data_IF_661169136839
#
_entry.id   IF_661169136839
#
_cell.length_a   1.000
_cell.length_b   1.000
_cell.length_c   1.000
_cell.angle_alpha   90.00
_cell.angle_beta   90.00
_cell.angle_gamma   90.00
#
_symmetry.space_group_name_H-M   'P 1'
#
loop_
_entity.id
_entity.type
_entity.pdbx_description
1 polymer ?
#
# COMPACT_ATOMS: atom_id res chain seq x y z
N UNK A 1 22.65 -0.52 -25.84
CA UNK A 1 22.58 1.36 -25.82
C UNK A 1 21.85 1.19 -23.90
N UNK A 2 23.19 1.47 -23.51
CA UNK A 2 22.84 2.07 -22.21
C UNK A 2 22.36 3.02 -21.90
N UNK A 3 20.89 3.32 -21.37
CA UNK A 3 20.33 4.55 -21.26
C UNK A 3 21.08 5.45 -20.04
N UNK A 4 21.55 6.22 -20.02
CA UNK A 4 22.16 7.17 -19.15
C UNK A 4 20.39 8.07 -18.75
N UNK A 5 19.90 7.69 -17.33
CA UNK A 5 19.23 8.21 -17.20
C UNK A 5 19.96 8.83 -15.69
N UNK A 6 20.91 9.45 -15.77
CA UNK A 6 21.92 9.82 -14.71
C UNK A 6 23.18 10.97 -15.40
N UNK A 7 22.81 11.15 -16.61
CA UNK A 7 23.66 12.43 -17.66
C UNK A 7 22.47 13.70 -17.79
N UNK A 8 22.16 14.11 -16.66
CA UNK A 8 22.16 15.86 -16.40
C UNK A 8 23.63 15.73 -16.35
N UNK A 9 24.31 16.92 -16.85
CA UNK A 9 25.59 17.42 -16.66
C UNK A 9 25.64 17.32 -15.21
N UNK A 10 26.81 16.82 -14.46
CA UNK A 10 27.11 17.41 -12.80
C UNK A 10 27.00 18.96 -12.38
N UNK A 11 27.07 19.26 -13.31
CA UNK A 11 27.44 21.11 -13.07
C UNK A 11 25.81 21.97 -13.10
N UNK A 12 25.37 21.53 -14.46
CA UNK A 12 23.48 21.77 -14.31
C UNK A 12 22.73 21.21 -12.53
N UNK A 13 23.09 19.92 -12.38
CA UNK A 13 22.51 19.84 -11.05
C UNK A 13 23.27 20.45 -10.08
N UNK A 14 24.45 20.32 -9.76
CA UNK A 14 25.23 20.57 -8.88
C UNK A 14 24.68 22.65 -8.60
N UNK A 15 24.50 23.46 -10.04
CA UNK A 15 23.91 24.91 -9.90
C UNK A 15 22.49 25.20 -9.97
N UNK A 16 22.02 23.69 -9.97
CA UNK A 16 20.16 23.83 -9.57
C UNK A 16 20.34 23.60 -8.16
N UNK A 17 21.22 22.69 -7.54
CA UNK A 17 21.15 22.88 -5.85
C UNK A 17 21.35 23.68 -5.38
N UNK A 18 22.62 24.47 -5.94
CA UNK A 18 22.92 25.87 -5.62
C UNK A 18 22.43 26.97 -5.45
N UNK A 19 21.73 26.69 -6.26
CA UNK A 19 20.40 28.35 -6.69
C UNK A 19 19.62 27.85 -5.81
N UNK A 20 19.22 26.66 -5.75
CA UNK A 20 17.92 26.08 -4.52
C UNK A 20 18.79 26.27 -3.16
N UNK A 21 19.52 26.35 -3.03
CA UNK A 21 20.08 26.56 -1.42
C UNK A 21 20.27 27.99 -1.36
N UNK A 22 20.78 28.53 -2.40
CA UNK A 22 20.74 30.32 -2.17
C UNK A 22 19.34 30.47 -2.02
N UNK A 23 18.02 30.47 -2.53
CA UNK A 23 16.79 30.53 -2.61
C UNK A 23 16.03 30.55 -1.33
N UNK A 24 16.25 28.96 -0.61
CA UNK A 24 16.27 28.28 0.68
C UNK A 24 16.52 29.34 1.70
N UNK A 25 17.77 29.78 1.33
CA UNK A 25 18.78 30.24 2.47
C UNK A 25 18.54 31.85 2.74
N UNK A 26 17.72 32.67 1.95
CA UNK A 26 17.22 33.77 1.51
C UNK A 26 15.38 33.94 1.75
N UNK A 27 14.50 32.72 1.50
CA UNK A 27 13.29 32.72 1.80
C UNK A 27 12.92 32.08 3.54
N UNK A 28 13.48 31.50 3.49
CA UNK A 28 13.34 30.71 4.75
C UNK A 28 13.45 32.18 6.23
N UNK A 29 14.19 32.39 6.08
CA UNK A 29 14.30 33.47 7.36
C UNK A 29 13.01 34.54 7.35
N UNK A 30 12.53 34.81 5.83
CA UNK A 30 11.66 36.04 5.58
C UNK A 30 10.33 35.13 6.29
N UNK A 31 9.94 33.80 5.68
CA UNK A 31 8.69 33.09 6.27
C UNK A 31 8.91 32.87 7.69
N UNK A 32 9.89 32.62 8.35
CA UNK A 32 10.32 32.22 9.96
C UNK A 32 9.61 33.48 10.08
N UNK A 33 9.69 34.74 10.02
CA UNK A 33 8.13 35.27 11.18
C UNK A 33 7.59 35.47 10.49
N UNK A 34 6.79 34.98 9.80
CA UNK A 34 5.19 34.66 9.25
C UNK A 34 4.69 33.48 9.59
N UNK A 35 5.37 32.60 10.25
CA UNK A 35 4.75 30.45 10.29
C UNK A 35 5.02 30.70 11.85
N UNK A 36 5.14 31.24 12.89
CA UNK A 36 5.11 31.62 14.47
C UNK A 36 6.38 30.24 14.86
N UNK A 37 5.98 29.74 16.21
CA UNK A 37 7.27 29.32 16.79
C UNK A 37 7.06 27.83 16.45
N UNK A 38 6.42 27.19 15.26
CA UNK A 38 6.27 26.00 14.73
C UNK A 38 7.95 25.32 13.92
N UNK A 39 8.74 24.85 14.56
CA UNK A 39 9.88 24.89 14.01
C UNK A 39 9.24 23.59 12.55
N UNK A 40 7.87 22.32 13.28
CA UNK A 40 8.33 21.63 11.74
C UNK A 40 7.01 22.30 10.79
N UNK A 41 6.63 23.57 10.65
CA UNK A 41 6.41 24.24 9.80
C UNK A 41 7.39 25.78 8.98
N UNK A 42 8.27 25.53 9.45
CA UNK A 42 8.88 26.03 9.06
C UNK A 42 10.12 25.07 8.42
N UNK A 43 10.19 23.76 8.65
CA UNK A 43 10.95 22.63 7.67
C UNK A 43 10.41 22.81 6.63
N UNK A 44 8.79 22.81 6.55
CA UNK A 44 8.21 22.08 5.54
C UNK A 44 8.29 23.29 4.33
N UNK A 45 8.72 24.39 4.78
CA UNK A 45 8.98 25.17 3.51
C UNK A 45 9.91 25.15 1.88
N UNK A 46 11.21 24.39 2.91
CA UNK A 46 12.43 24.23 2.45
C UNK A 46 11.92 23.01 1.65
N UNK A 47 11.31 21.63 2.29
CA UNK A 47 11.21 20.78 1.51
C UNK A 47 10.41 20.71 0.46
N UNK A 48 8.88 21.75 0.54
CA UNK A 48 8.15 22.29 -0.63
C UNK A 48 8.99 22.72 -1.58
N UNK A 49 9.81 23.49 -1.89
CA UNK A 49 11.03 23.97 -2.63
C UNK A 49 11.40 22.85 -3.05
N UNK A 50 12.20 22.02 -2.35
CA UNK A 50 13.07 20.71 -2.30
C UNK A 50 12.28 19.84 -4.15
N UNK A 51 10.95 19.56 -3.19
CA UNK A 51 9.83 18.81 -4.26
C UNK A 51 9.55 19.19 -5.42
N UNK A 52 9.28 20.56 -5.04
CA UNK A 52 8.82 21.18 -6.46
C UNK A 52 10.25 21.96 -7.42
N UNK A 53 11.64 21.60 -6.95
CA UNK A 53 12.66 21.90 -8.01
C UNK A 53 12.42 20.15 -8.48
N UNK A 54 12.67 19.29 -7.94
CA UNK A 54 12.72 17.87 -8.52
C UNK A 54 11.93 17.89 -8.93
N UNK A 55 10.69 18.16 -9.07
CA UNK A 55 9.40 17.60 -9.89
C UNK A 55 9.69 18.45 -11.21
N UNK A 56 10.52 19.64 -11.34
CA UNK A 56 10.98 20.40 -12.46
C UNK A 56 11.96 19.25 -13.24
N UNK A 57 13.01 19.20 -12.40
CA UNK A 57 14.51 19.04 -13.59
C UNK A 57 14.33 17.12 -13.66
N UNK A 58 13.83 16.46 -12.50
CA UNK A 58 13.78 15.00 -12.26
C UNK A 58 12.76 14.35 -11.65
N UNK A 59 11.25 14.33 -12.30
CA UNK A 59 10.07 13.33 -11.64
C UNK A 59 10.25 12.22 -11.24
N UNK A 60 10.75 11.17 -12.07
CA UNK A 60 11.63 10.02 -11.27
C UNK A 60 12.62 9.74 -10.63
N UNK A 61 13.59 10.78 -10.05
CA UNK A 61 14.36 10.86 -8.99
C UNK A 61 13.22 11.35 -7.86
N UNK A 62 12.38 12.08 -7.83
CA UNK A 62 11.69 12.51 -6.95
C UNK A 62 10.80 11.62 -6.38
N UNK A 63 10.26 10.82 -7.32
CA UNK A 63 9.29 9.93 -7.17
C UNK A 63 9.96 8.70 -6.84
N UNK A 64 11.08 7.84 -6.81
CA UNK A 64 11.63 7.88 -6.30
C UNK A 64 12.20 7.80 -4.67
N UNK A 65 12.50 9.29 -4.53
CA UNK A 65 13.21 9.26 -3.18
C UNK A 65 11.71 9.47 -2.11
N UNK A 66 10.64 9.88 -2.75
CA UNK A 66 9.27 9.58 -2.11
C UNK A 66 8.55 8.29 -1.53
N UNK A 67 9.10 6.97 -2.58
CA UNK A 67 8.87 6.23 -2.40
C UNK A 67 10.28 5.32 -0.92
N UNK A 68 10.96 6.06 -1.16
CA UNK A 68 12.22 5.43 -0.33
C UNK A 68 11.61 6.16 1.06
N UNK A 69 11.33 7.22 0.90
CA UNK A 69 11.19 8.01 2.72
C UNK A 69 9.89 7.83 2.99
N UNK A 70 8.41 7.27 2.02
CA UNK A 70 7.24 7.27 2.67
C UNK A 70 6.83 6.53 3.70
N UNK A 71 7.88 5.80 4.16
CA UNK A 71 7.70 4.44 5.11
C UNK A 71 8.15 5.30 6.33
N UNK A 72 9.16 6.71 6.53
CA UNK A 72 9.61 6.43 7.70
C UNK A 72 8.62 8.16 7.72
N UNK A 73 7.66 8.71 7.14
CA UNK A 73 7.04 9.62 6.36
C UNK A 73 6.27 10.24 7.79
N UNK A 74 5.42 8.79 8.08
CA UNK A 74 3.71 9.66 8.79
C UNK A 74 4.05 10.22 10.02
N UNK A 75 5.18 9.98 11.11
CA UNK A 75 5.24 10.71 12.14
C UNK A 75 5.45 12.22 11.80
N UNK A 76 6.63 12.77 10.33
CA UNK A 76 6.63 13.85 10.08
C UNK A 76 5.77 14.92 9.59
N UNK A 77 4.80 14.03 8.82
CA UNK A 77 3.58 14.28 7.91
C UNK A 77 2.52 14.79 8.74
N UNK A 78 2.33 13.63 10.28
CA UNK A 78 1.21 14.07 10.88
C UNK A 78 1.69 15.36 12.19
N UNK A 79 3.10 15.34 12.02
CA UNK A 79 3.52 16.77 13.18
C UNK A 79 2.94 18.03 12.44
N UNK A 80 3.35 17.84 10.79
CA UNK A 80 3.13 19.15 9.93
C UNK A 80 1.37 19.85 9.73
N UNK A 81 0.26 18.28 10.35
CA UNK A 81 -0.93 19.21 10.25
C UNK A 81 -1.27 20.39 11.26
N UNK A 82 -1.99 21.27 10.12
CA UNK A 82 -2.89 22.60 11.31
C UNK A 82 -3.30 21.96 12.01
N UNK A 83 -3.68 22.40 13.28
CA UNK A 83 -4.89 21.89 13.37
C UNK A 83 -6.05 23.17 13.70
N UNK A 84 -6.57 23.24 12.16
CA UNK A 84 -7.76 24.03 12.35
C UNK A 84 -9.41 23.50 12.63
N UNK A 85 -10.55 24.33 12.93
CA UNK A 85 -11.84 24.17 13.36
C UNK A 85 -12.39 23.23 12.91
N UNK A 86 -12.17 23.75 11.16
CA UNK A 86 -12.80 22.65 10.15
C UNK A 86 -12.37 21.46 9.60
N UNK A 87 -11.63 20.41 10.59
CA UNK A 87 -10.89 19.08 10.33
C UNK A 87 -10.01 19.11 8.81
N UNK A 88 -10.58 19.98 8.33
CA UNK A 88 -9.56 20.13 6.76
C UNK A 88 -8.23 20.76 6.75
N UNK A 89 -6.79 19.92 7.25
CA UNK A 89 -5.93 20.02 7.36
C UNK A 89 -4.90 19.96 5.94
N UNK A 90 -4.44 20.16 5.00
CA UNK A 90 -3.32 19.91 4.28
C UNK A 90 -2.47 20.54 4.58
N UNK A 91 -1.94 19.22 5.44
CA UNK A 91 -0.77 19.28 6.05
C UNK A 91 0.66 19.13 4.77
N UNK A 92 1.69 19.00 5.16
CA UNK A 92 2.82 18.08 4.05
C UNK A 92 2.42 16.81 3.70
N UNK A 93 1.54 16.22 4.20
CA UNK A 93 1.13 14.87 3.56
C UNK A 93 -0.04 14.91 2.33
N UNK A 94 -0.84 15.91 2.96
CA UNK A 94 -1.58 15.99 1.59
C UNK A 94 -1.31 16.78 0.23
N UNK A 95 0.44 17.86 0.51
CA UNK A 95 1.00 18.36 -0.52
C UNK A 95 1.81 17.26 -1.30
N UNK A 96 2.42 15.91 -0.57
CA UNK A 96 2.80 14.63 -1.22
C UNK A 96 2.31 14.10 -1.92
N UNK A 97 0.72 13.85 -1.43
CA UNK A 97 -0.20 12.87 -2.03
C UNK A 97 -0.60 13.76 -3.74
N UNK A 98 -1.13 14.90 -3.42
CA UNK A 98 -0.76 16.04 -4.87
C UNK A 98 -0.14 15.53 -5.64
N UNK A 99 1.15 15.97 -5.06
CA UNK A 99 2.12 15.61 -6.22
C UNK A 99 2.63 14.44 -6.87
N UNK A 100 2.04 13.32 -6.35
CA UNK A 100 2.11 11.90 -6.79
C UNK A 100 1.25 11.46 -8.13
N UNK A 101 -0.25 12.63 -7.79
CA UNK A 101 -1.07 12.52 -8.68
C UNK A 101 -0.97 13.28 -9.93
N UNK A 102 -0.34 14.72 -9.28
CA UNK A 102 0.33 14.99 -10.60
C UNK A 102 1.68 14.57 -11.49
N UNK A 103 2.48 13.70 -10.64
CA UNK A 103 3.36 13.22 -11.70
C UNK A 103 3.17 12.19 -12.45
N UNK A 104 2.20 11.00 -11.85
CA UNK A 104 0.90 10.09 -12.94
C UNK A 104 0.91 11.10 -13.81
N UNK A 105 -0.21 12.15 -14.05
CA UNK A 105 -1.28 12.82 -14.54
C UNK A 105 0.33 13.74 -15.87
N UNK A 106 1.12 14.28 -15.61
CA UNK A 106 2.09 14.43 -16.44
C UNK A 106 2.63 13.12 -17.20
N UNK A 107 2.71 12.28 -16.32
CA UNK A 107 3.40 11.45 -17.14
C UNK A 107 2.29 10.39 -18.32
N UNK A 108 1.28 10.48 -18.08
CA UNK A 108 0.39 10.01 -18.66
C UNK A 108 -0.43 11.21 -19.90
N UNK A 109 -0.11 12.38 -19.93
CA UNK A 109 -0.21 13.53 -20.93
C UNK A 109 0.89 13.26 -21.62
N UNK A 110 2.14 13.43 -20.89
CA UNK A 110 3.58 13.29 -22.34
C UNK A 110 3.47 11.91 -22.84
N UNK A 111 2.84 10.61 -22.44
CA UNK A 111 2.84 9.27 -23.49
C UNK A 111 1.94 8.36 -22.74
N UNK A 112 0.57 8.28 -23.72
CA UNK A 112 -0.54 8.09 -23.14
C UNK A 112 -0.49 6.45 -23.53
N UNK A 113 0.12 5.96 -24.46
CA UNK A 113 -0.36 5.10 -25.18
C UNK A 113 0.33 3.81 -24.13
N UNK A 114 1.38 4.02 -22.97
CA UNK A 114 1.94 3.31 -22.19
C UNK A 114 0.93 2.68 -21.19
N UNK A 115 -0.55 2.78 -20.81
CA UNK A 115 -1.09 2.17 -20.22
C UNK A 115 -2.00 1.28 -21.23
N UNK A 116 -2.24 0.47 -20.17
CA UNK A 116 -3.23 -0.84 -20.83
C UNK A 116 -4.40 -0.80 -20.80
N UNK A 117 -5.30 -0.61 -21.47
CA UNK A 117 -6.82 -0.50 -21.32
C UNK A 117 -7.39 -1.11 -20.59
N UNK A 118 -7.14 -2.67 -20.38
CA UNK A 118 -7.41 -3.80 -19.40
C UNK A 118 -7.05 -3.73 -18.07
N UNK A 119 -6.33 -2.88 -17.65
CA UNK A 119 -6.10 -2.49 -16.14
C UNK A 119 -6.40 -0.93 -15.61
N UNK A 120 -6.65 -0.04 -16.91
CA UNK A 120 -6.92 1.45 -16.41
C UNK A 120 -8.57 1.60 -16.27
N UNK A 121 -9.25 1.03 -17.42
CA UNK A 121 -10.92 0.71 -17.09
C UNK A 121 -11.63 0.13 -16.26
N UNK A 122 -10.77 -1.17 -15.28
CA UNK A 122 -11.41 -1.41 -13.64
C UNK A 122 -11.09 0.14 -12.81
N UNK A 123 -10.04 1.13 -12.94
CA UNK A 123 -9.88 1.89 -12.47
C UNK A 123 -10.82 2.73 -12.04
N UNK A 124 -10.88 3.33 -13.98
CA UNK A 124 -11.54 4.34 -14.32
C UNK A 124 -13.20 4.42 -13.40
N UNK A 125 -14.00 3.02 -13.53
CA UNK A 125 -15.01 2.51 -12.95
C UNK A 125 -14.41 2.93 -11.48
N UNK A 126 -14.09 2.43 -10.91
CA UNK A 126 -13.62 2.45 -8.84
C UNK A 126 -13.49 4.15 -9.10
N UNK A 127 -12.61 4.73 -9.20
CA UNK A 127 -12.49 6.29 -9.57
C UNK A 127 -13.86 6.99 -9.31
N UNK A 128 -15.19 7.03 -10.80
CA UNK A 128 -16.29 7.20 -11.21
C UNK A 128 -17.14 6.93 -10.07
N UNK A 129 -17.01 5.85 -9.38
CA UNK A 129 -17.99 5.30 -8.37
C UNK A 129 -17.72 5.69 -7.10
N UNK A 130 -16.55 6.38 -6.65
CA UNK A 130 -15.80 7.09 -5.56
C UNK A 130 -16.25 8.18 -5.84
N UNK A 131 -16.31 8.88 -6.99
CA UNK A 131 -16.60 10.35 -6.91
C UNK A 131 -18.27 10.90 -6.81
N UNK A 132 -19.01 9.55 -7.77
CA UNK A 132 -20.67 9.86 -7.10
C UNK A 132 -20.94 9.38 -5.96
N UNK A 133 -19.96 8.74 -4.84
CA UNK A 133 -19.91 8.66 -3.35
C UNK A 133 -19.54 9.35 -2.80
N UNK A 134 -18.68 10.64 -3.19
CA UNK A 134 -18.21 11.72 -2.41
C UNK A 134 -19.58 12.64 -2.47
N UNK A 135 -19.84 12.98 -4.07
CA UNK A 135 -20.94 13.98 -4.00
C UNK A 135 -22.24 13.51 -3.21
N UNK A 136 -22.40 12.59 -2.74
CA UNK A 136 -23.82 12.31 -1.94
C UNK A 136 -23.75 11.77 -0.84
N UNK A 137 -22.10 12.15 -0.04
CA UNK A 137 -21.39 11.94 1.58
C UNK A 137 -21.85 12.88 2.06
N UNK A 138 -22.48 12.08 3.22
CA UNK A 138 -23.03 13.13 4.37
C UNK A 138 -21.67 13.72 5.41
N UNK A 139 -20.41 13.83 4.86
CA UNK A 139 -19.30 13.86 5.13
C UNK A 139 -18.21 14.31 4.27
N UNK A 140 -18.78 15.31 3.73
CA UNK A 140 -17.89 15.63 2.50
C UNK A 140 -16.28 15.79 2.36
N UNK A 141 -15.76 16.71 4.28
CA UNK A 141 -14.44 16.49 4.18
C UNK A 141 -13.19 15.22 4.11
N UNK A 142 -14.40 13.90 4.96
CA UNK A 142 -13.42 12.65 5.26
C UNK A 142 -13.84 11.72 3.70
N UNK A 143 -14.91 12.36 3.24
CA UNK A 143 -14.98 11.38 1.72
C UNK A 143 -13.67 11.86 0.74
N UNK A 144 -13.94 13.30 0.66
CA UNK A 144 -13.01 13.96 -0.06
C UNK A 144 -11.27 13.22 -0.11
N UNK A 145 -11.24 12.81 1.51
CA UNK A 145 -9.64 12.46 1.53
C UNK A 145 -9.59 10.94 1.52
N UNK A 146 -10.47 10.29 0.86
CA UNK A 146 -10.71 8.95 0.87
C UNK A 146 -10.32 9.02 -0.71
N UNK A 147 -11.30 9.62 -1.44
CA UNK A 147 -11.30 9.69 -2.70
C UNK A 147 -10.06 10.11 -3.30
N UNK A 148 -9.13 11.04 -2.49
CA UNK A 148 -7.83 11.59 -2.79
C UNK A 148 -6.93 10.20 -3.13
N UNK A 149 -6.85 9.78 -1.65
CA UNK A 149 -6.28 8.61 -1.10
C UNK A 149 -6.65 7.24 -2.48
N UNK A 150 -7.72 7.08 -2.95
CA UNK A 150 -7.82 6.24 -4.45
C UNK A 150 -7.85 6.42 -5.30
N UNK A 151 -7.75 7.78 -5.68
CA UNK A 151 -6.69 8.84 -7.19
C UNK A 151 -5.24 8.83 -6.54
N UNK A 152 -4.83 8.65 -5.66
CA UNK A 152 -3.32 7.97 -5.06
C UNK A 152 -3.17 6.86 -5.58
N UNK A 153 -3.67 6.28 -4.99
CA UNK A 153 -3.38 4.47 -5.16
C UNK A 153 -2.89 4.34 -6.94
N UNK A 154 -4.50 5.38 -7.33
CA UNK A 154 -4.07 4.88 -9.21
C UNK A 154 -2.59 5.55 -9.84
N UNK A 155 -2.71 6.68 -9.34
CA UNK A 155 -1.31 7.18 -9.46
C UNK A 155 -0.05 6.52 -9.53
N UNK A 156 0.01 5.98 -8.06
CA UNK A 156 1.33 4.94 -8.17
C UNK A 156 1.10 3.77 -8.82
N UNK A 157 0.35 3.08 -9.13
CA UNK A 157 -0.15 2.06 -9.97
C UNK A 157 0.51 2.46 -11.59
N UNK A 158 -0.10 3.54 -12.02
CA UNK A 158 0.36 4.20 -13.07
C UNK A 158 1.70 4.83 -13.44
N UNK A 159 2.30 5.31 -12.62
CA UNK A 159 3.98 5.53 -12.48
C UNK A 159 4.77 4.80 -12.60
N UNK A 160 4.62 3.42 -12.01
CA UNK A 160 4.61 2.02 -11.95
C UNK A 160 5.14 1.64 -14.05
N UNK A 161 4.42 2.06 -14.88
CA UNK A 161 4.39 1.47 -16.04
C UNK A 161 5.12 2.64 -16.49
N UNK A 162 5.68 3.87 -16.10
CA UNK A 162 6.72 4.92 -16.73
C UNK A 162 8.32 4.65 -16.12
N UNK A 163 8.35 3.74 -15.04
CA UNK A 163 9.52 3.94 -14.28
C UNK A 163 9.97 2.36 -14.90
N UNK A 164 9.15 1.42 -14.76
CA UNK A 164 9.70 -0.13 -14.62
C UNK A 164 9.60 -0.04 -16.64
N UNK A 165 10.49 -0.04 -17.12
CA UNK A 165 10.15 -0.94 -18.53
C UNK A 165 11.33 -2.20 -18.66
N UNK A 166 12.13 -2.73 -17.89
CA UNK A 166 13.09 -3.90 -18.52
C UNK A 166 12.87 -4.10 -17.05
N UNK A 167 13.61 -5.71 -16.48
CA UNK A 167 13.48 -6.51 -15.57
C UNK A 167 14.42 -5.77 -15.09
N UNK A 168 15.27 -5.21 -15.11
CA UNK A 168 15.99 -4.53 -14.06
C UNK A 168 15.93 -3.26 -13.32
N UNK A 169 15.09 -2.61 -14.04
CA UNK A 169 14.02 -1.55 -13.47
C UNK A 169 13.56 -2.00 -12.25
N UNK A 170 12.50 -3.01 -12.35
CA UNK A 170 12.06 -3.70 -12.14
C UNK A 170 12.59 -4.15 -10.64
N UNK A 171 13.30 -5.02 -10.69
CA UNK A 171 14.26 -5.36 -9.99
C UNK A 171 15.15 -4.70 -8.91
N UNK A 172 15.42 -3.28 -9.19
CA UNK A 172 15.99 -1.93 -8.60
C UNK A 172 14.65 -1.60 -8.40
N UNK A 173 13.41 -1.31 -8.12
CA UNK A 173 12.28 -0.79 -7.71
C UNK A 173 12.21 -2.06 -6.15
N UNK A 174 11.86 -3.14 -6.36
CA UNK A 174 11.97 -4.04 -5.65
C UNK A 174 13.17 -4.03 -4.11
N UNK A 175 14.26 -3.62 -4.56
CA UNK A 175 15.22 -3.14 -4.00
C UNK A 175 15.19 -2.35 -3.18
N UNK A 176 14.57 -0.95 -3.94
CA UNK A 176 13.85 0.54 -3.45
C UNK A 176 12.98 0.64 -2.21
N UNK A 177 12.27 -0.56 -2.32
CA UNK A 177 11.49 -0.93 -1.04
C UNK A 177 11.73 -1.74 -0.07
N UNK A 178 12.91 -3.24 -0.15
CA UNK A 178 13.25 -3.08 0.91
C UNK A 178 14.30 -2.35 1.70
N UNK A 179 14.78 -1.37 0.98
CA UNK A 179 15.67 -0.09 1.97
C UNK A 179 14.76 0.50 2.36
N UNK A 180 13.48 1.18 1.59
CA UNK A 180 12.67 2.07 2.52
C UNK A 180 12.10 1.28 3.68
N UNK A 181 12.47 0.44 4.24
CA UNK A 181 12.26 -0.87 5.32
C UNK A 181 13.16 -0.07 6.86
N UNK A 182 14.36 0.05 6.45
CA UNK A 182 15.42 0.40 7.26
C UNK A 182 14.84 1.07 8.51
N UNK A 183 14.82 2.37 8.06
CA UNK A 183 14.33 3.33 8.97
C UNK A 183 13.21 3.23 9.72
N UNK A 184 11.83 2.60 9.15
CA UNK A 184 11.04 2.05 10.25
C UNK A 184 11.60 1.29 11.21
N UNK A 185 12.19 0.26 10.74
CA UNK A 185 12.67 -0.56 11.48
C UNK A 185 13.93 -0.04 12.65
N UNK A 186 14.58 0.40 12.50
CA UNK A 186 15.71 1.49 13.37
C UNK A 186 14.49 2.27 14.41
N UNK A 187 13.62 3.24 14.05
CA UNK A 187 12.88 3.39 14.74
C UNK A 187 12.05 2.73 15.67
N UNK A 188 12.09 1.54 15.30
CA UNK A 188 11.38 0.74 15.69
C UNK A 188 12.07 0.07 17.01
N UNK A 189 13.20 -0.36 16.70
CA UNK A 189 14.14 -0.76 17.79
C UNK A 189 14.56 0.56 19.10
N UNK A 190 14.41 1.70 18.72
CA UNK A 190 13.92 2.63 19.81
C UNK A 190 12.88 3.17 20.59
N UNK A 191 11.57 2.95 19.74
CA UNK A 191 10.53 2.70 20.24
C UNK A 191 10.24 1.70 21.47
N UNK A 192 10.95 0.33 21.05
CA UNK A 192 10.80 -1.19 21.96
C UNK A 192 11.92 -0.41 23.43
N UNK A 193 13.09 0.03 22.75
CA UNK A 193 14.05 0.13 23.94
C UNK A 193 13.80 1.06 24.86
N UNK A 194 12.58 2.30 24.42
CA UNK A 194 11.98 3.19 24.91
C UNK A 194 11.58 2.79 26.19
N UNK A 195 10.09 2.30 25.50
CA UNK A 195 9.09 1.08 26.10
C UNK A 195 9.43 -0.19 27.29
N UNK A 196 10.74 -0.56 26.91
CA UNK A 196 10.99 -2.13 27.58
C UNK A 196 11.58 -1.43 29.46
N UNK A 197 11.56 -0.32 29.67
CA UNK A 197 11.76 0.47 30.59
C UNK A 197 10.32 0.01 31.55
N UNK A 198 9.11 0.14 30.78
CA UNK A 198 7.98 0.72 31.68
C UNK A 198 6.81 -0.70 31.69
N UNK A 199 7.64 -1.71 30.90
CA UNK A 199 7.27 -3.35 30.47
C UNK A 199 6.74 -3.26 28.94
N UNK A 200 6.04 -4.09 28.52
CA UNK A 200 5.85 -4.53 27.38
C UNK A 200 4.58 -5.19 27.03
N UNK A 201 3.97 -5.43 28.54
CA UNK A 201 2.26 -5.78 28.52
C UNK A 201 1.55 -4.76 27.71
N UNK A 202 0.90 -5.03 26.58
CA UNK A 202 -0.21 -4.23 25.91
C UNK A 202 0.28 -3.38 25.01
N UNK A 203 1.36 -3.49 25.04
CA UNK A 203 2.48 -2.70 23.82
C UNK A 203 1.90 -2.96 22.85
N UNK A 204 1.76 -2.13 21.49
CA UNK A 204 1.99 -2.90 20.55
C UNK A 204 2.69 -1.58 19.47
N UNK A 205 3.71 -2.10 18.80
CA UNK A 205 4.64 -1.33 17.99
C UNK A 205 4.11 -0.94 16.66
N UNK A 206 4.57 0.16 16.50
CA UNK A 206 3.66 1.37 15.63
C UNK A 206 4.84 2.12 14.63
N UNK A 207 6.02 1.87 15.64
CA UNK A 207 7.26 2.56 14.96
C UNK A 207 6.92 3.92 14.37
N UNK A 208 7.47 4.20 12.63
CA UNK A 208 7.22 5.57 12.55
C UNK A 208 5.45 5.88 11.67
N UNK A 209 5.01 4.85 11.45
CA UNK A 209 3.60 4.49 11.23
C UNK A 209 2.62 4.86 11.88
N UNK A 210 1.24 5.80 12.06
CA UNK A 210 0.00 6.09 12.89
C UNK A 210 -0.55 5.23 13.45
N UNK A 211 -0.40 3.74 13.17
CA UNK A 211 -1.14 2.60 13.48
C UNK A 211 -0.41 1.23 13.74
N UNK A 212 -0.28 0.56 14.40
CA UNK A 212 0.17 -0.84 14.53
C UNK A 212 0.06 -1.63 13.33
N UNK A 213 -0.94 -1.45 12.50
CA UNK A 213 -1.99 -2.28 11.52
C UNK A 213 -0.89 -2.04 10.48
N UNK A 214 -0.89 -0.64 10.16
CA UNK A 214 -0.36 -0.63 9.18
C UNK A 214 1.62 -0.56 9.19
N UNK A 215 2.13 -0.60 9.80
CA UNK A 215 3.44 -1.18 9.83
C UNK A 215 3.59 -2.80 9.69
N UNK A 216 2.52 -3.37 10.37
CA UNK A 216 2.35 -4.90 9.97
C UNK A 216 1.73 -5.36 8.62
N UNK A 217 1.27 -4.63 7.86
CA UNK A 217 0.73 -5.14 6.33
C UNK A 217 2.23 -4.46 5.66
N UNK A 218 2.68 -2.93 6.33
CA UNK A 218 3.94 -2.84 5.01
C UNK A 218 4.85 -3.92 5.35
N UNK A 219 5.19 -4.33 7.00
CA UNK A 219 6.13 -5.65 6.98
C UNK A 219 6.07 -6.77 6.04
N UNK A 220 5.03 -6.94 5.91
CA UNK A 220 4.67 -8.84 5.37
C UNK A 220 4.60 -7.99 3.68
N UNK A 221 4.96 -7.15 3.34
CA UNK A 221 4.68 -6.64 1.55
C UNK A 221 6.09 -6.42 1.96
N UNK A 222 7.07 -5.96 2.35
CA UNK A 222 8.49 -6.36 2.24
C UNK A 222 8.77 -7.28 2.53
N UNK A 223 8.71 -8.47 3.31
CA UNK A 223 8.88 -9.75 3.56
C UNK A 223 8.73 -10.62 2.44
N UNK A 224 7.35 -9.92 1.96
CA UNK A 224 7.35 -10.85 0.58
C UNK A 224 8.41 -10.52 -0.44
N UNK A 225 8.58 -9.26 -0.79
CA UNK A 225 9.63 -8.88 -1.60
C UNK A 225 11.30 -9.36 -1.04
N UNK A 226 11.36 -9.42 0.21
CA UNK A 226 12.19 -9.80 0.32
C UNK A 226 13.06 -11.37 0.21
N UNK A 227 11.78 -12.17 0.12
CA UNK A 227 11.88 -13.72 -0.34
C UNK A 227 11.90 -13.82 -1.20
N UNK A 228 10.74 -12.61 -2.62
CA UNK A 228 11.74 -12.74 -3.80
C UNK A 228 13.13 -12.76 -3.95
N UNK A 229 13.55 -11.72 -3.80
CA UNK A 229 14.88 -11.11 -4.06
C UNK A 229 16.08 -12.16 -3.34
N UNK A 230 15.60 -13.19 -2.48
CA UNK A 230 16.80 -13.91 -1.58
C UNK A 230 16.11 -15.32 -2.81
N UNK A 231 15.38 -15.75 -3.29
CA UNK A 231 15.34 -16.87 -3.93
C UNK A 231 14.95 -16.85 -5.42
N UNK A 232 15.40 -15.33 -6.39
CA UNK A 232 15.15 -15.34 -7.79
C UNK A 232 16.89 -15.45 -7.78
N UNK A 233 17.32 -16.02 -9.32
CA UNK A 233 18.65 -16.03 -9.45
C UNK A 233 18.53 -14.98 -9.75
N UNK A 234 17.87 -14.06 -10.67
CA UNK A 234 18.23 -13.16 -11.38
C UNK A 234 18.97 -11.91 -10.30
N UNK A 235 18.94 -11.89 -9.15
CA UNK A 235 19.64 -10.82 -8.23
C UNK A 235 21.31 -10.98 -7.95
N UNK A 236 21.73 -12.45 -8.15
CA UNK A 236 22.90 -13.10 -7.86
C UNK A 236 23.70 -12.31 -6.70
N UNK A 237 23.05 -12.37 -5.67
CA UNK A 237 23.41 -12.05 -4.38
C UNK A 237 24.60 -13.78 -4.09
N UNK A 238 25.53 -12.63 -3.52
CA UNK A 238 26.76 -12.82 -2.95
C UNK A 238 26.51 -13.52 -1.54
N UNK A 239 27.08 -14.89 -1.44
CA UNK A 239 27.14 -15.16 0.19
C UNK A 239 26.79 -14.39 1.11
N UNK A 240 27.33 -13.23 1.33
CA UNK A 240 27.45 -12.17 2.23
C UNK A 240 25.95 -11.89 2.17
N UNK A 241 25.97 -11.14 1.13
CA UNK A 241 24.39 -10.52 0.81
C UNK A 241 23.39 -11.29 0.84
N UNK A 242 23.59 -12.63 1.18
CA UNK A 242 22.38 -13.89 1.30
C UNK A 242 22.24 -13.40 2.42
N UNK A 243 23.08 -13.78 3.29
CA UNK A 243 22.96 -13.99 4.93
C UNK A 243 22.55 -12.55 5.61
N UNK A 244 22.91 -11.38 5.08
CA UNK A 244 22.35 -10.26 5.23
C UNK A 244 20.75 -9.91 5.55
N UNK A 245 20.65 -10.03 3.76
CA UNK A 245 19.03 -10.40 4.00
C UNK A 245 18.73 -11.39 4.26
N UNK A 246 18.63 -12.58 4.90
CA UNK A 246 18.20 -13.53 5.86
C UNK A 246 18.16 -12.65 6.82
N UNK A 247 19.06 -12.52 7.72
CA UNK A 247 19.32 -11.83 9.07
C UNK A 247 17.98 -10.80 8.61
N UNK A 248 18.00 -9.84 8.15
CA UNK A 248 17.02 -8.51 7.92
C UNK A 248 15.79 -8.94 8.16
N UNK A 249 15.32 -10.60 7.35
CA UNK A 249 13.97 -10.59 7.13
C UNK A 249 13.54 -10.74 8.43
N UNK A 250 14.18 -12.06 9.23
CA UNK A 250 14.17 -12.76 10.74
C UNK A 250 13.93 -11.30 11.60
N UNK A 251 15.10 -10.25 11.42
CA UNK A 251 14.68 -8.64 12.42
C UNK A 251 13.26 -7.95 11.88
N UNK A 252 12.90 -8.00 10.93
CA UNK A 252 11.67 -7.76 10.15
C UNK A 252 10.51 -8.40 11.27
N UNK A 253 10.49 -9.97 10.48
CA UNK A 253 9.40 -10.65 11.33
C UNK A 253 9.78 -11.07 13.10
N UNK A 254 10.99 -10.41 13.66
CA UNK A 254 10.44 -10.13 14.83
C UNK A 254 9.79 -8.81 15.17
N UNK A 255 10.04 -7.93 14.64
CA UNK A 255 9.42 -6.45 14.46
C UNK A 255 7.61 -6.55 14.18
N UNK A 256 7.27 -7.74 13.15
CA UNK A 256 6.53 -7.95 12.84
C UNK A 256 5.17 -8.34 14.24
N UNK A 257 6.10 -9.51 14.51
CA UNK A 257 5.47 -10.04 15.75
C UNK A 257 4.94 -9.11 16.86
N UNK A 258 5.96 -8.07 17.14
CA UNK A 258 5.69 -7.08 17.77
C UNK A 258 4.75 -6.14 17.94
N UNK A 259 4.13 -5.89 16.61
CA UNK A 259 3.30 -5.36 15.94
C UNK A 259 1.59 -5.57 16.89
N UNK A 260 1.38 -7.34 17.17
CA UNK A 260 0.61 -7.60 18.00
C UNK A 260 -0.11 -7.40 16.92
N UNK A 261 -0.36 -7.94 15.76
CA UNK A 261 -1.54 -7.81 14.62
C UNK A 261 -1.52 -9.13 14.12
N UNK A 262 -2.52 -10.03 14.53
CA UNK A 262 -2.84 -11.23 14.37
C UNK A 262 -3.33 -11.12 12.99
N UNK A 263 -4.08 -10.65 11.57
CA UNK A 263 -4.29 -10.57 10.52
C UNK A 263 -2.77 -10.57 9.34
N UNK A 264 -2.27 -9.94 9.98
CA UNK A 264 -0.42 -9.72 9.39
C UNK A 264 0.10 -10.82 9.68
N UNK A 265 0.57 -11.82 10.88
CA UNK A 265 0.48 -12.88 11.03
C UNK A 265 -0.08 -14.39 10.38
N UNK A 266 -1.45 -13.91 9.94
CA UNK A 266 -2.10 -14.88 9.04
C UNK A 266 -1.95 -14.52 7.99
N UNK A 267 -1.64 -13.54 7.44
CA UNK A 267 -0.69 -13.32 6.05
C UNK A 267 0.24 -13.66 5.97
N UNK A 268 0.85 -13.32 6.31
CA UNK A 268 2.48 -13.73 6.51
C UNK A 268 2.65 -15.28 6.58
N UNK A 269 2.10 -15.60 7.38
CA UNK A 269 1.79 -17.58 7.86
C UNK A 269 1.60 -17.86 6.17
N UNK A 270 0.42 -17.36 5.41
CA UNK A 270 -0.29 -17.48 4.38
C UNK A 270 1.39 -17.57 2.99
N UNK A 271 1.71 -16.51 3.09
CA UNK A 271 2.25 -16.40 1.98
C UNK A 271 3.80 -17.33 1.93
N UNK A 272 4.18 -17.62 3.10
CA UNK A 272 5.50 -18.77 3.24
C UNK A 272 4.59 -19.97 3.39
N UNK A 273 3.07 -20.58 3.47
CA UNK A 273 2.72 -21.40 3.29
C UNK A 273 2.11 -21.86 1.28
N UNK A 274 1.93 -20.86 0.63
CA UNK A 274 1.72 -21.21 -0.58
C UNK A 274 3.25 -21.11 -1.49
N UNK A 275 4.43 -20.35 -0.65
CA UNK A 275 5.77 -20.37 -0.69
C UNK A 275 5.86 -21.92 -0.73
N UNK A 276 6.11 -22.31 0.23
CA UNK A 276 6.30 -24.11 0.80
C UNK A 276 5.81 -24.84 -0.16
N UNK A 277 3.78 -24.55 -0.95
CA UNK A 277 3.70 -25.45 -1.71
C UNK A 277 4.11 -25.42 -3.05
N UNK A 278 4.40 -24.43 -3.36
CA UNK A 278 4.56 -24.41 -5.04
C UNK A 278 5.82 -24.34 -5.54
N UNK A 279 6.87 -23.83 -4.75
CA UNK A 279 8.66 -23.80 -4.74
C UNK A 279 8.88 -24.64 -3.83
N UNK A 280 9.05 -24.55 -2.87
CA UNK A 280 9.98 -25.15 -1.58
C UNK A 280 9.57 -25.73 -0.06
N UNK A 281 9.05 -27.33 -0.60
CA UNK A 281 8.77 -27.64 0.94
C UNK A 281 8.75 -27.37 1.73
N UNK A 282 10.13 -27.55 2.15
CA UNK A 282 11.24 -26.69 3.34
C UNK A 282 10.34 -25.95 4.49
N UNK A 283 9.66 -25.27 3.15
CA UNK A 283 9.26 -23.87 4.16
C UNK A 283 8.21 -24.65 4.97
N UNK A 284 7.49 -25.41 4.80
CA UNK A 284 6.33 -26.40 5.31
C UNK A 284 6.25 -26.44 6.92
N UNK A 285 7.91 -27.25 7.09
CA UNK A 285 8.44 -27.92 7.86
C UNK A 285 8.62 -26.80 9.02
N UNK A 286 9.26 -25.06 8.55
CA UNK A 286 9.66 -23.99 9.38
C UNK A 286 8.17 -23.56 9.45
N UNK A 287 7.01 -23.53 9.30
CA UNK A 287 5.82 -23.24 9.33
C UNK A 287 5.20 -23.88 10.23
N UNK A 288 5.76 -25.41 10.63
CA UNK A 288 5.24 -25.84 11.93
C UNK A 288 5.96 -25.67 13.19
N UNK A 289 7.05 -25.25 13.03
CA UNK A 289 7.72 -25.23 14.39
C UNK A 289 7.89 -23.64 14.44
N UNK A 290 8.17 -22.16 13.38
CA UNK A 290 8.06 -21.17 13.71
C UNK A 290 7.03 -20.61 14.85
N UNK A 291 5.62 -21.20 14.88
CA UNK A 291 4.52 -20.43 15.11
C UNK A 291 4.36 -21.08 16.62
N UNK A 292 5.16 -22.38 17.00
CA UNK A 292 5.31 -23.22 18.09
C UNK A 292 6.35 -22.36 19.13
N UNK A 293 7.35 -21.49 18.63
CA UNK A 293 8.39 -20.85 19.34
C UNK A 293 7.43 -19.48 19.66
N UNK A 294 6.78 -18.99 18.77
CA UNK A 294 6.68 -17.50 18.69
C UNK A 294 5.01 -17.85 20.08
N UNK A 295 4.42 -18.83 19.74
CA UNK A 295 3.66 -19.13 20.51
C UNK A 295 4.56 -18.96 22.59
N UNK A 296 5.56 -19.09 22.51
CA UNK A 296 6.88 -19.12 23.76
C UNK A 296 6.57 -17.72 24.39
N UNK A 297 6.34 -16.99 23.16
CA UNK A 297 6.80 -14.97 23.57
C UNK A 297 5.01 -14.66 24.80
N UNK A 298 5.35 -14.40 25.66
CA UNK A 298 4.14 -13.97 26.54
C UNK A 298 2.81 -13.48 25.79
N UNK A 299 3.61 -11.84 25.17
CA UNK A 299 2.66 -10.97 24.22
C UNK A 299 1.88 -11.70 23.30
N UNK A 300 2.26 -12.81 22.46
CA UNK A 300 1.70 -13.39 21.27
C UNK A 300 1.17 -14.73 22.40
N UNK A 301 0.93 -15.59 22.88
CA UNK A 301 0.57 -16.17 23.82
C UNK A 301 -1.48 -15.19 24.31
N UNK A 302 -0.49 -14.13 25.20
CA UNK A 302 -1.65 -13.52 25.55
C UNK A 302 -2.54 -12.98 24.43
N UNK A 303 -2.13 -12.39 23.70
CA UNK A 303 -2.57 -12.26 22.40
C UNK A 303 -3.85 -13.23 21.43
N UNK A 304 -3.47 -14.57 21.65
CA UNK A 304 -4.28 -16.12 21.21
C UNK A 304 -5.37 -15.71 21.93
N UNK A 305 -4.39 -16.39 23.41
CA UNK A 305 -5.60 -16.84 24.15
C UNK A 305 -7.03 -15.32 24.85
N UNK A 306 -6.90 -14.35 24.18
CA UNK A 306 -7.89 -13.20 24.07
C UNK A 306 -8.95 -13.98 22.94
N UNK A 307 -8.78 -14.98 21.93
CA UNK A 307 -9.59 -14.95 21.43
C UNK A 307 -10.79 -16.06 22.06
N UNK A 308 -10.57 -16.65 23.22
CA UNK A 308 -11.22 -17.61 23.84
C UNK A 308 -12.05 -17.05 24.92
N UNK A 309 -12.07 -15.17 24.91
CA UNK A 309 -12.91 -14.89 25.92
C UNK A 309 -13.47 -13.56 25.37
N UNK A 310 -14.96 -13.50 25.87
CA UNK A 310 -15.77 -12.38 25.54
C UNK A 310 -16.52 -12.30 23.83
N UNK A 311 -16.69 -13.45 24.18
CA UNK A 311 -17.19 -14.15 22.21
C UNK A 311 -18.81 -13.38 22.03
N UNK A 312 -19.78 -13.33 23.99
CA UNK A 312 -20.69 -13.16 23.66
C UNK A 312 -20.87 -11.67 24.50
N UNK A 313 -22.46 -11.41 24.08
CA UNK A 313 -22.94 -9.72 24.88
C UNK A 313 -23.12 -10.18 26.04
N UNK A 314 -22.63 -10.16 27.02
CA UNK A 314 -22.86 -10.14 28.41
C UNK A 314 -23.28 -8.49 29.07
N UNK A 315 -23.69 -8.70 30.13
CA UNK A 315 -24.18 -6.76 30.56
C UNK A 315 -23.06 -6.44 31.54
N UNK A 316 -22.00 -6.98 31.46
CA UNK A 316 -20.90 -6.56 32.35
C UNK A 316 -19.36 -6.85 31.76
N UNK A 317 -19.34 -7.97 30.45
CA UNK A 317 -18.08 -8.56 30.30
C UNK A 317 -17.79 -7.41 28.98
N UNK A 318 -16.38 -7.22 28.49
CA UNK A 318 -16.33 -6.72 27.28
C UNK A 318 -16.03 -7.59 26.17
N UNK A 319 -16.62 -7.12 24.98
CA UNK A 319 -16.37 -7.84 24.35
C UNK A 319 -15.19 -7.59 23.46
N UNK A 320 -14.31 -8.99 22.84
CA UNK A 320 -13.19 -9.41 21.97
C UNK A 320 -13.24 -8.37 20.80
N UNK A 321 -12.07 -7.86 20.62
CA UNK A 321 -12.43 -7.25 19.41
C UNK A 321 -12.46 -7.90 17.90
N UNK A 322 -12.74 -9.28 18.21
CA UNK A 322 -13.51 -9.98 16.34
C UNK A 322 -15.48 -9.60 16.76
N UNK A 323 -16.05 -10.24 18.10
CA UNK A 323 -17.34 -10.25 18.66
C UNK A 323 -18.20 -8.90 18.26
N UNK A 324 -16.91 -8.03 18.70
CA UNK A 324 -17.29 -6.46 18.49
C UNK A 324 -17.58 -5.85 17.29
N UNK A 325 -16.57 -6.35 16.14
CA UNK A 325 -16.46 -6.07 14.75
C UNK A 325 -17.95 -6.85 14.24
N UNK A 326 -18.29 -8.28 14.60
CA UNK A 326 -19.25 -8.37 14.36
C UNK A 326 -20.56 -7.91 14.69
N UNK A 327 -20.48 -7.50 15.62
CA UNK A 327 -21.45 -6.50 16.37
C UNK A 327 -22.08 -5.39 15.47
N UNK A 328 -20.89 -4.56 15.28
CA UNK A 328 -20.94 -3.52 14.22
C UNK A 328 -20.95 -3.40 12.94
N UNK A 329 -21.08 -4.73 12.27
CA UNK A 329 -21.71 -5.33 11.16
C UNK A 329 -22.66 -5.54 10.76
N UNK A 330 -23.30 -6.23 12.07
CA UNK A 330 -24.80 -6.51 12.06
C UNK A 330 -25.49 -5.64 11.94
N UNK A 331 -25.19 -5.14 12.90
CA UNK A 331 -26.06 -3.40 13.42
C UNK A 331 -26.10 -2.56 11.98
N UNK A 332 -24.57 -2.36 11.20
CA UNK A 332 -25.02 -0.96 10.17
C UNK A 332 -25.46 -1.99 9.15
N UNK A 333 -25.52 -3.45 8.89
CA UNK A 333 -25.87 -4.02 7.42
C UNK A 333 -27.25 -4.19 7.69
N UNK A 334 -27.88 -4.19 8.84
CA UNK A 334 -29.45 -4.30 9.51
C UNK A 334 -30.29 -3.25 9.15
N UNK A 335 -29.36 -1.92 9.88
CA UNK A 335 -29.90 -0.38 9.43
C UNK A 335 -29.92 0.11 8.47
N UNK A 336 -29.28 -0.56 7.04
CA UNK A 336 -29.14 -0.14 5.73
C UNK A 336 -30.55 -0.22 4.98
N UNK A 337 -31.00 0.46 4.36
CA UNK A 337 -32.44 -0.04 4.07
C UNK A 337 -32.17 -0.17 2.07
N UNK A 338 -32.70 -1.61 1.56
CA UNK A 338 -32.60 -1.98 0.54
C UNK A 338 -32.65 -0.91 -0.54
N UNK A 339 -33.15 -0.33 -0.30
CA UNK A 339 -33.19 0.88 -1.51
C UNK A 339 -31.47 1.38 -2.02
N UNK A 340 -30.72 1.19 -0.83
CA UNK A 340 -29.33 1.82 -1.15
C UNK A 340 -28.26 0.54 -1.11
N UNK A 341 -28.67 -0.66 -1.47
CA UNK A 341 -27.98 -1.84 -2.08
C UNK A 341 -27.33 -1.58 -2.91
N UNK A 342 -27.72 -1.46 -3.90
CA UNK A 342 -26.95 -0.56 -5.34
C UNK A 342 -25.63 0.62 -5.28
N UNK A 343 -26.14 1.51 -4.51
CA UNK A 343 -25.24 2.85 -4.50
C UNK A 343 -24.73 2.94 -3.52
N UNK A 344 -24.83 2.98 -2.14
CA UNK A 344 -24.81 3.08 -0.69
C UNK A 344 -25.58 4.40 -0.75
N UNK A 345 -25.15 4.55 0.62
CA UNK A 345 -24.93 6.10 1.17
C UNK A 345 -24.03 7.08 1.28
N UNK A 346 -22.71 7.03 0.21
CA UNK A 346 -22.00 7.84 0.06
C UNK A 346 -20.78 7.64 1.08
N UNK A 347 -19.40 7.91 0.55
CA UNK A 347 -18.02 7.73 1.21
C UNK A 347 -18.34 8.36 2.45
N UNK A 348 -17.42 7.15 3.35
CA UNK A 348 -17.59 7.63 4.69
C UNK A 348 -18.70 7.33 5.66
N UNK A 349 -19.81 7.03 4.55
CA UNK A 349 -21.53 7.13 5.48
C UNK A 349 -21.67 6.29 6.55
N UNK A 350 -20.85 5.20 6.57
CA UNK A 350 -20.84 4.14 7.50
C UNK A 350 -20.03 4.44 9.11
N UNK A 351 -18.67 5.83 8.65
CA UNK A 351 -18.10 6.09 9.88
C UNK A 351 -19.73 6.98 10.99
N UNK A 352 -19.87 8.36 9.56
CA UNK A 352 -21.14 9.22 9.81
C UNK A 352 -22.39 8.35 10.87
N UNK A 353 -22.69 7.31 10.19
CA UNK A 353 -23.80 6.81 11.07
C UNK A 353 -23.54 5.70 11.88
N UNK A 354 -22.46 5.41 12.22
CA UNK A 354 -22.17 3.93 13.20
C UNK A 354 -22.66 4.63 14.27
N UNK A 355 -22.73 6.34 14.65
CA UNK A 355 -23.52 6.45 16.36
C UNK A 355 -24.51 6.54 16.30
N UNK A 356 -25.55 6.28 15.36
CA UNK A 356 -26.83 5.83 15.77
C UNK A 356 -27.10 4.38 15.02
N UNK A 357 -26.28 3.71 14.68
CA UNK A 357 -26.99 2.48 14.39
C UNK A 357 -26.44 1.57 15.44
N UNK A 358 -24.86 1.90 15.51
CA UNK A 358 -24.32 0.88 16.68
C UNK A 358 -24.42 1.29 18.27
N UNK A 359 -25.01 -0.34 18.95
CA UNK A 359 -25.31 -0.03 20.23
C UNK A 359 -24.16 0.64 21.46
N UNK A 360 -22.95 -0.07 20.93
CA UNK A 360 -21.96 0.51 21.73
C UNK A 360 -21.13 1.42 20.99
N UNK A 361 -21.69 2.59 20.54
CA UNK A 361 -20.93 3.57 19.55
C UNK A 361 -20.72 4.65 21.12
N UNK A 362 -21.51 4.90 22.02
CA UNK A 362 -21.09 5.73 22.88
C UNK A 362 -20.70 7.30 22.32
N UNK A 363 -21.19 7.56 21.25
CA UNK A 363 -21.03 8.54 20.98
C UNK A 363 -20.71 9.41 19.86
N UNK A 364 -19.16 8.03 19.83
CA UNK A 364 -18.04 8.31 19.35
C UNK A 364 -18.18 7.40 17.65
N UNK A 365 -18.46 7.99 16.58
CA UNK A 365 -18.68 7.63 15.17
C UNK A 365 -17.10 6.44 14.84
N UNK A 366 -17.65 4.99 14.65
CA UNK A 366 -16.59 3.93 14.17
C UNK A 366 -16.90 3.63 12.61
N UNK A 367 -15.75 3.62 12.06
CA UNK A 367 -15.29 3.01 11.06
C UNK A 367 -15.64 1.42 11.31
N UNK A 368 -15.85 0.26 9.99
CA UNK A 368 -16.32 -0.74 10.10
C UNK A 368 -15.30 -2.07 10.26
N UNK A 369 -14.28 -1.09 9.98
CA UNK A 369 -12.62 -2.14 10.45
C UNK A 369 -12.66 -3.46 9.30
N UNK A 370 -13.67 -3.23 8.24
CA UNK A 370 -13.64 -4.08 6.94
C UNK A 370 -13.82 -3.51 5.99
N UNK A 371 -12.84 -3.26 4.50
CA UNK A 371 -13.06 -2.90 3.45
C UNK A 371 -14.70 -3.28 3.18
N UNK A 372 -14.58 -4.54 3.20
CA UNK A 372 -16.22 -5.27 2.06
C UNK A 372 -17.33 -4.73 2.77
N UNK A 373 -17.36 -4.51 4.06
CA UNK A 373 -18.47 -3.83 4.93
C UNK A 373 -18.78 -2.55 4.73
N UNK A 374 -17.55 -1.51 5.50
CA UNK A 374 -17.94 -0.36 4.84
C UNK A 374 -18.30 0.19 3.33
N UNK A 375 -17.12 -0.31 2.47
CA UNK A 375 -17.06 -0.03 0.99
C UNK A 375 -18.91 -0.50 0.70
N UNK A 376 -19.17 -1.38 1.14
CA UNK A 376 -20.64 -2.15 0.46
C UNK A 376 -21.72 -0.92 1.11
N UNK A 377 -21.35 -0.21 2.46
CA UNK A 377 -22.07 0.44 2.93
C UNK A 377 -22.51 1.60 2.24
N UNK A 378 -20.54 2.42 1.92
CA UNK A 378 -21.22 3.63 1.39
C UNK A 378 -21.15 3.45 -0.17
N UNK A 379 -20.83 2.78 -0.76
CA UNK A 379 -21.09 2.32 -2.06
C UNK A 379 -21.70 1.49 -2.80
N UNK A 380 -22.42 0.71 -2.24
CA UNK A 380 -22.95 -0.71 -2.30
C UNK A 380 -22.73 -1.31 -3.15
N UNK A 381 -23.30 -2.35 -3.62
CA UNK A 381 -23.13 -3.38 -4.87
C UNK A 381 -21.91 -3.13 -6.20
N UNK A 382 -22.22 -1.70 -6.40
CA UNK A 382 -21.44 -1.47 -7.44
C UNK A 382 -20.18 -1.23 -7.36
N UNK A 383 -20.11 -0.41 -6.01
CA UNK A 383 -18.59 -0.30 -5.22
C UNK A 383 -18.18 -1.60 -5.17
N UNK A 384 -18.42 -2.22 -4.56
CA UNK A 384 -17.85 -3.95 -4.07
C UNK A 384 -17.19 -4.19 -5.60
N UNK A 385 -18.40 -4.57 -6.84
CA UNK A 385 -17.94 -4.96 -8.04
C UNK A 385 -16.85 -4.07 -8.55
N UNK A 386 -16.56 -2.81 -8.67
CA UNK A 386 -15.60 -2.29 -9.02
C UNK A 386 -14.41 -2.41 -8.27
N UNK A 387 -14.33 -2.70 -6.68
CA UNK A 387 -13.57 -2.97 -6.86
C UNK A 387 -12.88 -3.87 -6.53
N UNK A 388 -13.23 -5.22 -6.45
CA UNK A 388 -12.81 -6.58 -7.23
C UNK A 388 -12.33 -7.06 -8.36
N UNK A 389 -13.22 -6.08 -9.24
CA UNK A 389 -12.78 -5.54 -10.78
C UNK A 389 -11.46 -5.19 -11.24
N UNK A 390 -10.87 -4.15 -10.16
CA UNK A 390 -9.72 -3.73 -10.00
C UNK A 390 -8.76 -4.79 -9.73
N UNK A 391 -9.31 -6.02 -8.84
CA UNK A 391 -7.96 -7.01 -8.17
C UNK A 391 -8.20 -7.70 -9.54
N UNK A 392 -9.24 -8.39 -9.96
CA UNK A 392 -9.24 -9.34 -10.97
C UNK A 392 -8.61 -8.64 -12.62
N UNK A 393 -8.47 -7.67 -12.50
CA UNK A 393 -7.82 -7.26 -13.83
C UNK A 393 -6.42 -7.13 -13.22
N UNK A 394 -6.05 -6.72 -12.52
CA UNK A 394 -4.86 -6.37 -12.14
C UNK A 394 -4.02 -8.17 -11.74
N UNK A 395 -4.33 -9.04 -10.82
CA UNK A 395 -3.93 -10.76 -10.97
C UNK A 395 -4.08 -11.15 -12.05
N UNK A 396 -5.03 -10.88 -13.19
CA UNK A 396 -5.21 -11.52 -14.18
C UNK A 396 -3.89 -11.27 -15.12
N UNK A 397 -3.35 -9.61 -15.11
CA UNK A 397 -2.49 -9.16 -16.01
C UNK A 397 -1.04 -9.72 -15.19
N UNK A 398 -0.94 -10.06 -13.69
CA UNK A 398 0.34 -10.27 -12.50
C UNK A 398 0.57 -11.93 -13.46
N UNK A 399 -0.54 -13.17 -13.48
CA UNK A 399 -0.76 -14.28 -14.06
C UNK A 399 -0.23 -14.54 -15.25
N UNK A 400 -0.41 -13.36 -16.23
CA UNK A 400 0.48 -13.62 -17.65
C UNK A 400 1.85 -13.40 -17.50
N UNK A 401 2.64 -12.93 -16.11
CA UNK A 401 3.80 -12.41 -16.56
C UNK A 401 4.33 -14.24 -15.83
N UNK A 402 3.37 -14.97 -15.23
CA UNK A 402 4.19 -16.45 -14.86
C UNK A 402 5.40 -17.07 -15.72
N UNK A 403 4.58 -17.29 -17.35
CA UNK A 403 6.10 -18.00 -17.76
C UNK A 403 7.21 -17.48 -18.13
N UNK A 404 7.29 -15.80 -18.19
CA UNK A 404 8.63 -15.23 -17.67
C UNK A 404 9.53 -14.91 -16.57
N UNK A 405 8.65 -15.00 -15.54
CA UNK A 405 9.04 -14.70 -14.11
C UNK A 405 8.28 -15.22 -13.05
N UNK A 406 8.15 -16.86 -13.04
CA UNK A 406 7.38 -17.53 -12.36
C UNK A 406 7.35 -16.96 -10.67
N UNK A 407 8.37 -16.81 -9.85
CA UNK A 407 8.45 -16.12 -9.13
C UNK A 407 7.82 -14.90 -8.61
N UNK A 408 8.25 -14.05 -9.50
CA UNK A 408 7.53 -12.67 -9.43
C UNK A 408 6.42 -12.57 -9.55
N UNK A 409 5.83 -13.38 -10.31
CA UNK A 409 4.02 -13.51 -10.94
C UNK A 409 3.62 -13.53 -9.56
N UNK A 410 3.79 -15.00 -9.24
CA UNK A 410 3.28 -15.90 -7.49
C UNK A 410 3.67 -14.79 -6.84
N UNK A 411 4.57 -14.22 -6.28
CA UNK A 411 5.08 -13.27 -4.88
C UNK A 411 4.05 -12.34 -5.29
N UNK A 412 3.91 -11.57 -6.25
CA UNK A 412 2.61 -10.13 -6.59
C UNK A 412 1.62 -10.58 -6.37
N UNK A 413 1.14 -11.96 -6.74
CA UNK A 413 -0.44 -12.63 -6.66
C UNK A 413 -0.74 -12.67 -5.32
N UNK A 414 0.23 -13.09 -4.50
CA UNK A 414 0.21 -13.55 -3.11
C UNK A 414 0.02 -12.55 -2.34
N UNK A 415 0.89 -10.92 -2.75
CA UNK A 415 0.65 -10.03 -1.98
C UNK A 415 -1.03 -9.15 -2.21
N UNK A 416 -1.25 -9.29 -3.44
CA UNK A 416 -2.87 -8.92 -3.83
C UNK A 416 -4.09 -10.01 -2.97
N UNK A 417 -4.01 -10.89 -2.93
CA UNK A 417 -4.04 -12.27 -2.06
C UNK A 417 -4.52 -11.63 -0.89
N UNK A 418 -3.41 -11.52 0.11
CA UNK A 418 -3.16 -10.87 1.18
C UNK A 418 -3.47 -9.57 1.58
N UNK A 419 -3.60 -8.00 0.63
CA UNK A 419 -4.22 -7.24 0.76
C UNK A 419 -5.95 -8.01 0.66
N UNK A 420 -6.46 -8.33 -0.04
CA UNK A 420 -7.89 -9.11 -0.05
C UNK A 420 -8.05 -9.80 1.27
N UNK A 421 -7.49 -10.63 1.70
CA UNK A 421 -7.81 -11.23 3.31
C UNK A 421 -7.70 -9.85 4.21
N UNK A 422 -6.50 -9.46 4.40
CA UNK A 422 -6.21 -8.28 5.64
C UNK A 422 -7.76 -7.24 5.48
N UNK A 423 -7.92 -6.95 3.84
CA UNK A 423 -9.38 -6.12 3.71
C UNK A 423 -10.77 -6.39 4.44
N UNK A 424 -10.57 -8.06 5.06
CA UNK A 424 -11.95 -8.43 5.54
C UNK A 424 -12.00 -8.14 7.09
N UNK A 425 -10.75 -7.72 7.63
CA UNK A 425 -10.81 -7.72 8.90
C UNK A 425 -9.82 -5.78 9.10
N UNK A 426 -10.08 -5.10 8.31
CA UNK A 426 -9.23 -4.25 8.32
C UNK A 426 -9.79 -3.02 7.30
N UNK A 427 -9.70 -1.50 7.93
CA UNK A 427 -9.84 -0.89 6.87
C UNK A 427 -8.62 -0.19 5.91
N UNK A 428 -8.16 -1.37 4.98
CA UNK A 428 -6.76 -0.88 4.63
C UNK A 428 -6.77 0.18 3.89
N UNK A 429 -8.09 0.57 3.34
CA UNK A 429 -7.71 1.51 2.27
C UNK A 429 -7.55 3.08 2.56
N UNK A 430 -8.23 3.32 3.83
CA UNK A 430 -7.35 4.44 4.38
C UNK A 430 -5.77 4.33 4.98
N UNK A 431 -5.27 3.02 4.81
CA UNK A 431 -3.91 3.38 5.22
C UNK A 431 -2.60 3.61 3.72
N UNK A 432 -2.51 4.98 3.55
CA UNK A 432 -1.77 5.43 2.77
C UNK A 432 -0.64 5.07 2.56
N UNK A 433 0.25 4.89 3.36
CA UNK A 433 1.55 4.76 3.14
C UNK A 433 1.90 3.16 2.43
N UNK A 434 0.93 2.05 2.98
CA UNK A 434 0.89 1.14 2.78
C UNK A 434 0.24 0.31 1.34
N UNK A 435 -0.97 1.08 0.90
CA UNK A 435 -1.71 1.11 -0.29
C UNK A 435 -0.60 1.83 -1.38
N UNK A 436 0.71 2.82 -1.16
CA UNK A 436 1.36 3.37 -2.50
C UNK A 436 2.19 1.98 -2.50
N UNK A 437 2.83 1.66 -1.46
CA UNK A 437 3.80 0.37 -1.82
C UNK A 437 3.06 -0.29 -2.49
N UNK A 438 2.08 -1.24 -2.16
CA UNK A 438 1.10 -2.21 -2.79
C UNK A 438 0.97 -1.94 -4.19
N UNK A 439 0.37 -0.75 -4.11
CA UNK A 439 -0.28 -0.74 -5.66
C UNK A 439 0.55 -0.45 -6.93
N UNK A 440 2.17 0.15 -6.08
CA UNK A 440 3.42 0.24 -7.16
C UNK A 440 3.92 -0.80 -7.50
N UNK A 441 3.94 -1.67 -6.84
CA UNK A 441 4.74 -2.95 -6.90
C UNK A 441 3.39 -4.06 -7.88
N UNK A 442 1.87 -3.65 -7.52
CA UNK A 442 1.33 -4.38 -8.67
C UNK A 442 1.70 -3.54 -10.32
N UNK A 443 1.62 -2.65 -9.61
CA UNK A 443 1.91 -1.72 -11.07
C UNK A 443 2.91 -1.93 -11.74
N UNK A 444 4.04 -2.65 -11.20
CA UNK A 444 5.20 -2.64 -11.38
C UNK A 444 5.49 -4.25 -12.16
N UNK A 445 4.66 -5.17 -11.70
CA UNK A 445 4.80 -6.21 -12.61
C UNK A 445 3.57 -6.26 -13.47
N UNK A 446 2.33 -5.59 -13.47
CA UNK A 446 1.97 -5.01 -15.09
C UNK A 446 2.81 -4.76 -15.69
N UNK A 447 3.47 -3.76 -15.39
CA UNK A 447 4.23 -3.19 -16.26
C UNK A 447 5.60 -4.14 -17.21
N UNK A 448 6.20 -4.85 -16.54
CA UNK A 448 7.27 -5.95 -16.83
C UNK A 448 6.38 -6.50 -17.58
N UNK A 449 5.32 -7.16 -17.21
CA UNK A 449 4.37 -8.03 -18.50
C UNK A 449 4.01 -6.86 -19.40
N UNK A 450 3.71 -6.04 -19.64
CA UNK A 450 3.38 -5.45 -20.37
C UNK A 450 4.74 -4.43 -21.45
N UNK A 451 5.64 -4.88 -21.18
CA UNK A 451 6.72 -4.02 -21.75
C UNK A 451 7.51 -5.62 -22.60
N UNK A 452 7.05 -6.73 -22.23
CA UNK A 452 7.71 -7.91 -22.52
C UNK A 452 7.37 -8.23 -24.25
N UNK A 453 8.27 -9.51 -24.42
CA UNK A 453 8.02 -9.56 -25.80
C UNK A 453 6.67 -10.44 -25.77
N UNK A 454 6.20 -11.31 -24.85
CA UNK A 454 4.93 -11.67 -24.65
C UNK A 454 3.62 -11.27 -24.63
N UNK A 455 3.77 -10.06 -23.99
CA UNK A 455 2.77 -9.27 -24.79
C UNK A 455 2.64 -8.51 -26.15
N UNK A 456 3.51 -8.19 -26.65
CA UNK A 456 3.84 -7.77 -27.92
C UNK A 456 3.54 -8.98 -29.13
N UNK A 457 3.66 -10.21 -28.70
CA UNK A 457 3.09 -11.41 -29.59
C UNK A 457 1.86 -11.62 -29.39
N UNK A 458 1.23 -11.63 -28.02
CA UNK A 458 -0.09 -11.99 -28.07
C UNK A 458 -1.08 -10.70 -28.73
N UNK A 459 -0.75 -9.18 -28.76
CA UNK A 459 -1.10 -8.15 -29.42
C UNK A 459 -1.21 -8.82 -30.93
N UNK A 460 -0.18 -9.15 -31.15
CA UNK A 460 0.16 -9.22 -32.88
C UNK A 460 -0.91 -10.50 -32.96
N UNK A 461 -1.08 -11.54 -32.36
CA UNK A 461 -1.99 -12.54 -32.81
C UNK A 461 -3.64 -12.25 -32.38
N UNK A 462 -3.79 -11.37 -31.37
CA UNK A 462 -5.35 -10.94 -31.60
C UNK A 462 -5.04 -9.79 -32.54
N UNK A 463 -4.36 -9.17 -33.51
CA UNK A 463 -4.75 -8.20 -34.39
C UNK A 463 -5.34 -9.47 -35.72
N UNK A 464 -3.72 -10.23 -35.76
CA UNK A 464 -4.22 -10.95 -36.58
C UNK A 464 -5.27 -11.89 -36.66
N UNK A 465 -5.97 -12.37 -35.81
CA UNK A 465 -7.72 -12.78 -35.84
C UNK A 465 -8.52 -11.83 -35.81
N UNK A 466 -8.41 -10.79 -36.03
CA UNK A 466 -9.42 -9.73 -36.31
C UNK A 466 -9.11 -9.15 -37.39
N UNK A 467 -8.32 -9.58 -38.47
CA UNK A 467 -8.40 -10.00 -39.76
C UNK A 467 -9.75 -10.65 -40.93
N UNK A 468 -10.28 -9.84 -41.06
CA UNK A 468 -10.92 -11.18 -42.38
C UNK A 468 -10.60 -11.76 -43.36
N UNK A 469 -10.69 -12.98 -43.04
CA UNK A 469 -9.93 -14.56 -43.65
C UNK A 469 -8.88 -15.08 -43.01
N UNK A 470 -8.33 -14.59 -42.04
CA UNK A 470 -7.55 -15.35 -40.97
C UNK A 470 -7.95 -16.60 -41.07
N UNK A 471 -7.60 -18.05 -41.11
CA UNK A 471 -7.53 -19.32 -40.79
C UNK A 471 -6.65 -19.63 -39.49
N UNK A 472 -7.41 -20.21 -38.36
CA UNK A 472 -5.96 -20.89 -37.93
C UNK A 472 -5.10 -21.91 -38.05
N UNK A 473 -3.66 -21.50 -38.01
CA UNK A 473 -2.91 -22.43 -38.88
C UNK A 473 -3.32 -23.86 -37.87
N UNK A 474 -3.31 -24.85 -39.08
CA UNK A 474 -4.02 -26.51 -38.35
C UNK A 474 -2.95 -26.99 -37.83
N UNK A 475 -3.06 -27.08 -36.22
CA UNK A 475 -2.37 -27.79 -35.41
C UNK A 475 -2.03 -28.73 -35.75
N UNK A 476 -0.67 -28.82 -35.93
CA UNK A 476 0.02 -30.33 -36.18
C UNK A 476 0.03 -30.75 -35.11
N UNK A 477 -0.82 -31.59 -35.06
CA UNK A 477 -1.03 -33.11 -33.74
C UNK A 477 0.31 -33.64 -34.08
N UNK A 478 1.58 -33.52 -32.97
CA UNK A 478 2.43 -34.18 -33.05
C UNK A 478 2.06 -35.31 -32.69
N UNK A 479 2.02 -36.38 -32.92
CA UNK A 479 2.00 -38.03 -32.17
C UNK A 479 2.80 -38.36 -31.70
#
# INVERSE_FOLDING_TARGET
>A
MKRKYFQTSQPVLLGGMLLLALIIGIIVPIFAGMVGDSYARLAALPALFILGGLMIFNRTLLLLIIVLLRSAGDIVLEATRATNASGFSPGLGGAINALIILIAFLFVVEKPQRLPRAVMVPWIILLAVSFYGLAVSPELGAALKIVLSLLSYCAMFICAFYIVRTPEDFRSLVKLVIWSSVLPALYGVVTVALNARGGLSGFRLQSTFGHANILAFYLTLVLSMGLYVLKSPEFRLTQLKRIGLMSWMFFLMGLLLLTQTRSAWIACFLMFFLYGTLFERRYLLYLMVLPLIALMIPSVHERIAQLDSGNTVETYAKLNSFAWRVLLWKSGLHWMSPSHYLQGYGVESFLHYSVVFFPLAGGVPWGAHSVYVQWFFDTGLIGIAAYFFVFYAVIRMLAKLYPADKLAACMLIFIAVEHLIVSASDNVLAYLAFNWYFWLLCGAGCALYYNSDAYKAEQERRRQKRLPGYRLPATTRAR
#
